data_IF_380680361182
#
_entry.id   IF_380680361182
#
_cell.length_a   1.000
_cell.length_b   1.000
_cell.length_c   1.000
_cell.angle_alpha   90.00
_cell.angle_beta   90.00
_cell.angle_gamma   90.00
#
_symmetry.space_group_name_H-M   'P 1'
#
loop_
_entity.id
_entity.type
_entity.pdbx_description
1 polymer ?
#
# COMPACT_ATOMS: atom_id res chain seq x y z
N UNK A 1 -42.63 -32.97 -27.05
CA UNK A 1 -41.65 -32.25 -26.13
C UNK A 1 -40.46 -33.10 -25.43
N UNK A 2 -39.45 -33.25 -26.26
CA UNK A 2 -38.47 -32.11 -26.55
C UNK A 2 -37.03 -32.77 -25.43
N UNK A 3 -36.81 -33.77 -25.31
CA UNK A 3 -35.53 -34.45 -24.56
C UNK A 3 -34.47 -33.48 -24.86
N UNK A 4 -34.47 -32.50 -26.02
CA UNK A 4 -33.53 -31.67 -26.47
C UNK A 4 -33.13 -30.51 -25.95
N UNK A 5 -34.78 -30.06 -25.73
CA UNK A 5 -34.78 -28.51 -24.69
C UNK A 5 -34.55 -29.11 -23.67
N UNK A 6 -35.09 -30.03 -22.72
CA UNK A 6 -34.70 -30.91 -21.26
C UNK A 6 -32.72 -30.49 -20.99
N UNK A 7 -32.08 -31.19 -21.86
CA UNK A 7 -30.69 -31.19 -22.05
C UNK A 7 -30.34 -29.56 -21.76
N UNK A 8 -30.76 -28.66 -22.99
CA UNK A 8 -30.40 -27.47 -23.18
C UNK A 8 -30.68 -26.58 -21.94
N UNK A 9 -31.18 -26.98 -21.30
CA UNK A 9 -32.10 -26.28 -19.66
C UNK A 9 -30.78 -26.86 -18.78
N UNK A 10 -30.55 -28.27 -18.41
CA UNK A 10 -29.67 -28.36 -17.71
C UNK A 10 -28.16 -27.79 -18.11
N UNK A 11 -27.73 -28.11 -19.18
CA UNK A 11 -26.70 -27.40 -19.65
C UNK A 11 -26.30 -26.18 -18.79
N UNK A 12 -27.68 -25.21 -19.26
CA UNK A 12 -27.66 -23.98 -19.47
C UNK A 12 -27.35 -23.89 -17.56
N UNK A 13 -27.87 -24.62 -17.20
CA UNK A 13 -28.46 -24.25 -15.61
C UNK A 13 -27.28 -24.61 -14.88
N UNK A 14 -26.25 -25.55 -15.18
CA UNK A 14 -24.85 -26.36 -15.12
C UNK A 14 -24.16 -25.26 -15.65
N UNK A 15 -23.87 -24.53 -16.47
CA UNK A 15 -22.98 -23.54 -17.09
C UNK A 15 -22.97 -22.38 -16.63
N UNK A 16 -24.13 -21.57 -16.07
CA UNK A 16 -24.37 -20.49 -15.47
C UNK A 16 -24.24 -20.56 -13.58
N UNK A 17 -24.65 -21.64 -13.13
CA UNK A 17 -23.87 -22.28 -11.40
C UNK A 17 -22.79 -22.27 -11.58
N UNK A 18 -21.92 -22.61 -12.35
CA UNK A 18 -20.54 -23.04 -12.24
C UNK A 18 -19.46 -22.00 -12.67
N UNK A 19 -20.82 -20.74 -13.73
CA UNK A 19 -19.80 -19.55 -13.84
C UNK A 19 -19.91 -18.73 -12.54
N UNK A 20 -20.65 -18.81 -11.82
CA UNK A 20 -21.27 -17.76 -10.42
C UNK A 20 -20.39 -18.58 -9.70
N UNK A 21 -20.24 -19.83 -9.39
CA UNK A 21 -19.24 -20.26 -8.38
C UNK A 21 -18.09 -20.37 -8.69
N UNK A 22 -17.28 -20.12 -9.49
CA UNK A 22 -16.09 -20.10 -9.84
C UNK A 22 -16.14 -18.22 -10.20
N UNK A 23 -16.87 -17.87 -9.73
CA UNK A 23 -16.27 -16.55 -10.16
C UNK A 23 -16.36 -15.32 -8.94
N UNK A 24 -16.78 -16.31 -7.84
CA UNK A 24 -16.29 -15.41 -6.30
C UNK A 24 -15.45 -16.07 -5.52
N UNK A 25 -14.63 -15.88 -5.06
CA UNK A 25 -14.45 -16.38 -3.53
C UNK A 25 -15.53 -15.98 -2.92
N UNK A 26 -16.04 -17.20 -2.26
CA UNK A 26 -17.29 -16.88 -1.70
C UNK A 26 -17.25 -16.10 -0.73
N UNK A 27 -18.59 -15.40 -0.13
CA UNK A 27 -18.59 -14.15 0.43
C UNK A 27 -17.90 -14.23 1.85
N UNK A 28 -18.25 -15.12 2.37
CA UNK A 28 -17.39 -15.65 3.80
C UNK A 28 -15.71 -16.14 3.64
N UNK A 29 -15.04 -16.31 2.68
CA UNK A 29 -13.54 -16.54 2.28
C UNK A 29 -13.21 -14.88 2.52
N UNK A 30 -14.02 -14.24 1.64
CA UNK A 30 -13.41 -12.44 1.47
C UNK A 30 -13.85 -11.87 2.78
N UNK A 31 -14.62 -12.33 2.96
CA UNK A 31 -15.10 -11.72 4.85
C UNK A 31 -14.02 -12.02 5.54
N UNK A 32 -13.46 -13.55 5.92
CA UNK A 32 -12.39 -14.31 6.58
C UNK A 32 -10.99 -13.14 6.54
N UNK A 33 -10.70 -13.15 5.19
CA UNK A 33 -9.28 -12.31 4.34
C UNK A 33 -9.16 -10.75 4.65
N UNK A 34 -10.75 -10.36 4.71
CA UNK A 34 -10.37 -8.84 5.43
C UNK A 34 -10.67 -8.91 7.02
N UNK A 35 -11.22 -9.79 7.60
CA UNK A 35 -10.60 -9.70 9.10
C UNK A 35 -9.77 -10.11 9.55
N UNK A 36 -8.47 -11.12 8.82
CA UNK A 36 -7.45 -11.28 8.92
C UNK A 36 -6.41 -10.15 8.82
N UNK A 37 -6.92 -9.73 7.49
CA UNK A 37 -5.75 -8.44 7.05
C UNK A 37 -6.41 -7.14 7.96
N UNK A 38 -7.27 -6.70 8.61
CA UNK A 38 -7.24 -5.80 9.58
C UNK A 38 -6.98 -6.30 10.84
N UNK A 39 -6.85 -7.28 11.33
CA UNK A 39 -6.55 -7.82 13.05
C UNK A 39 -4.74 -7.71 12.74
N UNK A 40 -4.08 -8.33 11.61
CA UNK A 40 -2.60 -8.46 11.42
C UNK A 40 -2.17 -6.93 11.02
N UNK A 41 -3.27 -5.98 10.40
CA UNK A 41 -2.35 -4.32 10.11
C UNK A 41 -2.92 -3.93 11.26
N UNK A 42 -3.57 -4.15 12.51
CA UNK A 42 -3.79 -3.67 13.91
C UNK A 42 -2.58 -3.87 14.76
N UNK A 43 -2.52 -4.78 14.39
CA UNK A 43 -1.32 -5.42 15.23
C UNK A 43 0.17 -5.11 14.54
N UNK A 44 0.23 -4.85 13.10
CA UNK A 44 1.51 -4.08 13.25
C UNK A 44 1.68 -2.67 13.12
N UNK A 45 0.34 -1.94 13.17
CA UNK A 45 0.57 -0.30 13.98
C UNK A 45 0.77 -0.09 14.88
N UNK A 46 0.17 -1.19 16.13
CA UNK A 46 0.24 -1.24 17.12
C UNK A 46 2.16 -1.54 18.08
N UNK A 47 2.72 -2.25 17.26
CA UNK A 47 3.95 -2.56 17.09
C UNK A 47 5.01 -1.77 16.99
N UNK A 48 4.93 -0.82 15.60
CA UNK A 48 5.39 -0.09 14.69
C UNK A 48 5.31 1.29 14.76
N UNK A 49 4.63 1.93 14.84
CA UNK A 49 3.46 3.24 15.07
C UNK A 49 3.89 3.64 16.18
N UNK A 50 4.42 3.40 17.55
CA UNK A 50 4.75 4.54 18.48
C UNK A 50 5.35 5.67 18.08
N UNK A 51 6.23 5.19 16.77
CA UNK A 51 6.57 6.78 16.34
C UNK A 51 5.76 7.85 15.98
N UNK A 52 5.58 8.73 16.52
CA UNK A 52 4.91 9.93 15.76
C UNK A 52 5.61 10.91 14.52
N UNK A 53 4.78 10.91 13.98
CA UNK A 53 5.60 11.96 12.69
C UNK A 53 6.25 13.22 13.15
N UNK A 54 6.77 14.10 12.53
CA UNK A 54 7.77 15.47 13.08
C UNK A 54 6.69 16.16 13.45
N UNK A 55 5.68 16.23 12.69
CA UNK A 55 4.50 17.22 13.32
C UNK A 55 3.56 16.52 14.32
N UNK A 56 4.12 15.88 14.84
CA UNK A 56 3.44 15.54 15.94
C UNK A 56 2.14 14.76 15.60
N UNK A 57 1.66 14.65 14.74
CA UNK A 57 0.23 13.95 14.25
C UNK A 57 0.65 12.73 13.62
N UNK A 58 -0.11 11.81 13.95
CA UNK A 58 0.36 10.52 12.27
C UNK A 58 1.68 10.02 12.82
N UNK A 59 1.31 8.89 12.09
CA UNK A 59 2.75 8.12 12.94
C UNK A 59 3.06 7.19 11.67
N UNK A 60 4.66 6.81 11.91
CA UNK A 60 5.53 6.00 11.03
C UNK A 60 4.40 4.77 10.74
N UNK A 61 4.81 4.38 9.60
CA UNK A 61 3.86 3.22 9.53
C UNK A 61 4.58 2.04 8.58
N UNK A 62 5.40 1.35 8.71
CA UNK A 62 5.97 0.40 7.92
C UNK A 62 5.13 -1.05 8.32
N UNK A 63 4.29 -0.96 8.87
CA UNK A 63 2.75 -2.08 8.60
C UNK A 63 2.12 -2.08 7.51
N UNK A 64 2.08 -1.04 6.86
CA UNK A 64 1.23 -1.28 5.49
C UNK A 64 1.97 -1.94 4.74
N UNK A 65 3.05 -2.55 5.03
CA UNK A 65 3.17 -3.86 4.12
C UNK A 65 2.19 -4.91 3.93
N UNK A 66 1.58 -4.82 4.97
CA UNK A 66 0.63 -6.46 5.37
C UNK A 66 -0.64 -5.96 4.62
N UNK A 67 -1.35 -5.16 4.52
CA UNK A 67 -2.18 -4.74 3.45
C UNK A 67 -2.01 -4.17 2.17
N UNK A 68 -0.54 -3.90 1.79
CA UNK A 68 -0.36 -4.53 0.35
C UNK A 68 0.25 -5.38 -0.31
N UNK A 69 0.99 -6.44 0.94
CA UNK A 69 -0.06 -8.23 0.39
C UNK A 69 -0.82 -8.53 0.47
N UNK A 70 -2.21 -8.16 1.24
CA UNK A 70 -3.27 -8.54 0.89
C UNK A 70 -4.10 -8.11 -0.43
N UNK A 71 -3.34 -6.92 -0.76
CA UNK A 71 -3.89 -6.35 -2.06
C UNK A 71 -3.35 -7.02 -2.95
N UNK A 72 -2.46 -7.36 -3.12
CA UNK A 72 -1.29 -7.93 -4.49
C UNK A 72 -2.00 -9.30 -4.68
N UNK A 73 -2.43 -10.03 -2.95
CA UNK A 73 -2.91 -11.05 -3.55
C UNK A 73 -4.37 -11.85 -3.65
N UNK A 74 -4.72 -10.90 -3.08
CA UNK A 74 -6.36 -11.23 -2.75
C UNK A 74 -7.18 -9.77 -3.60
N UNK A 75 -6.81 -9.03 -3.90
CA UNK A 75 -7.28 -7.48 -4.76
C UNK A 75 -7.64 -6.57 -4.03
N UNK A 76 -8.17 -5.55 -5.18
CA UNK A 76 -8.28 -4.17 -4.32
C UNK A 76 -9.27 -4.34 -2.64
N UNK A 77 -10.10 -4.96 -2.56
CA UNK A 77 -11.60 -4.85 -1.97
C UNK A 77 -10.75 -5.80 -0.61
N UNK A 78 -10.21 -6.56 -0.78
CA UNK A 78 -9.96 -7.38 0.46
C UNK A 78 -8.68 -6.22 1.22
N UNK A 79 -7.67 -6.25 0.53
CA UNK A 79 -6.22 -4.88 0.90
C UNK A 79 -7.39 -3.80 1.71
N UNK A 80 -8.32 -3.07 0.43
CA UNK A 80 -8.58 -1.93 1.09
C UNK A 80 -9.40 -2.01 2.47
N UNK A 81 -10.71 -2.69 2.44
CA UNK A 81 -12.07 -3.17 3.52
C UNK A 81 -10.60 -3.09 4.67
N UNK A 82 -9.72 -4.20 4.56
CA UNK A 82 -8.94 -4.66 5.82
C UNK A 82 -8.15 -3.46 5.90
N UNK A 83 -7.32 -2.50 5.54
CA UNK A 83 -6.72 -1.12 5.29
C UNK A 83 -7.23 -0.58 6.66
N UNK A 84 -8.23 0.02 5.82
CA UNK A 84 -9.49 0.68 7.10
C UNK A 84 -9.69 0.29 8.16
N UNK A 85 -10.17 -0.47 8.27
CA UNK A 85 -10.27 -1.35 9.82
C UNK A 85 -9.59 -1.68 10.56
N UNK A 86 -8.30 -2.25 9.74
CA UNK A 86 -6.89 -2.26 10.45
C UNK A 86 -6.47 -1.22 11.34
N UNK A 87 -6.36 0.23 10.29
CA UNK A 87 -5.84 1.34 10.33
C UNK A 87 -6.69 2.16 11.87
N UNK A 88 -8.42 1.87 11.92
CA UNK A 88 -8.51 2.26 13.15
C UNK A 88 -8.37 1.22 14.25
N UNK A 89 -8.83 0.03 13.99
CA UNK A 89 -8.42 -0.51 15.25
C UNK A 89 -7.12 -0.35 15.61
N UNK A 90 -6.13 -0.29 15.23
CA UNK A 90 -4.65 0.18 15.46
C UNK A 90 -4.35 1.47 16.01
N UNK A 91 -4.95 2.52 15.53
CA UNK A 91 -5.26 3.68 16.22
C UNK A 91 -6.07 3.87 17.27
N UNK A 92 -6.86 3.02 17.43
CA UNK A 92 -8.02 3.05 18.53
C UNK A 92 -6.63 2.38 19.68
N UNK A 93 -6.19 1.20 19.22
CA UNK A 93 -5.25 0.90 20.38
C UNK A 93 -4.37 1.61 20.73
N UNK A 94 -3.57 2.39 19.54
CA UNK A 94 -2.56 3.57 20.44
C UNK A 94 -3.44 4.57 20.67
N UNK A 95 -4.68 5.25 20.89
CA UNK A 95 -5.68 6.17 21.71
C UNK A 95 -5.56 5.93 22.94
N UNK A 96 -5.28 4.31 23.36
CA UNK A 96 -4.72 4.00 24.96
C UNK A 96 -3.86 4.41 25.24
N UNK A 97 -2.96 5.02 24.82
CA UNK A 97 -1.09 5.26 25.18
C UNK A 97 -1.66 7.00 24.83
N UNK A 98 -2.14 7.82 24.69
CA UNK A 98 -2.64 9.04 24.08
C UNK A 98 -1.79 9.20 22.67
N UNK A 99 -1.08 8.54 21.91
CA UNK A 99 -0.41 8.82 21.01
C UNK A 99 -1.53 9.02 19.61
N UNK A 100 -2.30 8.96 19.58
CA UNK A 100 -3.75 9.30 18.52
C UNK A 100 -4.85 9.35 19.14
N UNK A 101 -6.07 9.78 18.28
CA UNK A 101 -7.43 9.58 18.88
C UNK A 101 -8.22 8.94 17.26
N UNK A 102 -9.53 8.53 17.96
CA UNK A 102 -10.39 7.57 17.48
C UNK A 102 -10.68 8.49 15.93
N UNK A 103 -11.19 9.20 16.54
CA UNK A 103 -11.64 10.45 15.45
C UNK A 103 -10.96 10.73 14.48
N UNK A 104 -9.32 11.08 14.52
CA UNK A 104 -8.42 11.19 13.86
C UNK A 104 -8.36 10.48 12.90
N UNK A 105 -8.56 9.40 13.15
CA UNK A 105 -8.13 7.92 12.66
C UNK A 105 -9.19 7.64 11.45
N UNK A 106 -10.81 8.02 12.10
CA UNK A 106 -11.73 8.04 11.19
C UNK A 106 -11.92 9.15 9.94
N UNK A 107 -11.13 10.03 10.33
CA UNK A 107 -11.24 11.76 9.10
C UNK A 107 -9.83 11.71 8.43
N UNK A 108 -8.98 10.64 8.63
CA UNK A 108 -7.61 11.01 8.00
C UNK A 108 -7.12 9.27 7.71
N UNK A 109 -7.18 8.40 8.54
CA UNK A 109 -6.26 7.20 8.38
C UNK A 109 -6.70 6.36 7.63
N UNK A 110 -8.45 6.17 8.59
CA UNK A 110 -9.39 4.98 7.86
C UNK A 110 -9.47 5.42 5.98
N UNK A 111 -9.83 6.37 5.72
CA UNK A 111 -10.36 7.19 4.22
C UNK A 111 -9.14 6.86 3.55
N UNK A 112 -7.67 7.47 3.86
CA UNK A 112 -6.40 7.23 3.22
C UNK A 112 -5.75 5.91 2.85
N UNK A 113 -6.03 4.75 4.22
CA UNK A 113 -5.91 3.54 3.70
C UNK A 113 -6.57 2.95 2.67
N UNK A 114 -7.92 3.00 3.00
CA UNK A 114 -8.95 2.27 1.88
C UNK A 114 -8.34 3.34 0.56
N UNK A 115 -8.32 4.10 0.46
CA UNK A 115 -8.17 4.87 -1.00
C UNK A 115 -6.64 4.33 -1.37
N UNK A 116 -5.71 4.53 -0.97
CA UNK A 116 -4.26 3.79 -1.07
C UNK A 116 -4.42 2.79 -1.32
N UNK A 117 -4.61 1.57 -0.63
CA UNK A 117 -4.68 -0.01 -1.37
C UNK A 117 -5.49 -0.05 -2.12
N UNK A 118 -6.73 0.42 -2.16
CA UNK A 118 -8.11 0.11 -3.42
C UNK A 118 -7.69 0.65 -4.33
N UNK A 119 -6.52 1.84 -4.85
CA UNK A 119 -5.71 1.52 -6.30
C UNK A 119 -4.58 0.96 -6.29
N UNK A 120 -4.08 0.68 -5.67
CA UNK A 120 -2.70 -0.53 -5.54
C UNK A 120 -3.26 -1.13 -6.52
N UNK A 121 -4.24 -1.95 -5.94
CA UNK A 121 -5.25 -3.26 -6.30
C UNK A 121 -5.55 -3.32 -7.78
N UNK A 122 -6.26 -1.91 -7.58
CA UNK A 122 -6.81 -1.09 -9.19
C UNK A 122 -5.68 -1.52 -10.50
N UNK A 123 -4.18 -0.77 -9.78
CA UNK A 123 -3.20 -0.59 -10.92
C UNK A 123 -2.35 -1.91 -10.74
N UNK A 124 -2.26 -3.05 -9.98
CA UNK A 124 -1.38 -4.16 -10.34
C UNK A 124 -2.90 -5.17 -11.24
N UNK A 125 -3.84 -5.09 -11.16
CA UNK A 125 -4.85 -5.56 -11.79
C UNK A 125 -4.88 -5.95 -13.21
N UNK A 126 -4.25 -4.09 -13.63
CA UNK A 126 -4.15 -4.31 -14.99
C UNK A 126 -3.07 -4.88 -15.39
N UNK A 127 -1.48 -4.77 -14.59
CA UNK A 127 -0.40 -5.65 -15.08
C UNK A 127 0.43 -6.17 -13.88
N UNK A 128 0.25 -7.61 -13.39
CA UNK A 128 0.66 -8.40 -12.83
C UNK A 128 1.92 -8.36 -13.25
N UNK A 129 2.63 -7.47 -12.54
CA UNK A 129 4.43 -7.60 -13.22
C UNK A 129 5.55 -6.96 -11.56
N UNK A 130 6.61 -7.53 -11.29
CA UNK A 130 7.35 -6.49 -10.57
C UNK A 130 7.76 -5.00 -10.55
N UNK A 131 7.83 -5.14 -11.96
CA UNK A 131 7.81 -3.79 -12.59
C UNK A 131 6.71 -3.04 -12.00
N UNK A 132 5.58 -3.31 -12.40
CA UNK A 132 4.37 -2.89 -12.38
C UNK A 132 3.60 -2.66 -11.02
N UNK A 133 4.13 -3.70 -9.88
CA UNK A 133 4.06 -3.06 -8.45
C UNK A 133 4.69 -2.06 -8.39
N UNK A 134 6.34 -1.93 -8.43
CA UNK A 134 6.76 -1.27 -8.01
C UNK A 134 6.17 0.58 -8.53
N UNK A 135 5.81 0.90 -9.56
CA UNK A 135 5.49 1.52 -10.56
C UNK A 135 3.78 2.00 -9.33
N UNK A 136 3.20 1.06 -9.34
CA UNK A 136 2.09 1.07 -8.64
C UNK A 136 1.60 1.14 -7.26
N UNK A 137 2.82 0.88 -6.30
CA UNK A 137 3.04 1.05 -5.09
C UNK A 137 3.29 2.30 -4.83
N UNK A 138 3.92 2.72 -5.63
CA UNK A 138 4.75 4.42 -5.49
C UNK A 138 3.27 5.21 -5.82
N UNK A 139 2.76 5.47 -6.86
CA UNK A 139 1.46 5.50 -7.10
C UNK A 139 0.24 6.05 -5.96
N UNK A 140 0.10 4.38 -6.01
CA UNK A 140 -0.80 4.25 -4.70
C UNK A 140 -0.64 4.70 -3.35
N UNK A 141 0.69 4.89 -3.18
CA UNK A 141 1.47 5.37 -1.74
C UNK A 141 1.14 7.12 -1.61
N UNK A 142 1.80 7.40 -2.94
CA UNK A 142 1.06 8.79 -2.97
C UNK A 142 -0.30 9.05 -3.36
N UNK A 143 -1.12 9.01 -3.54
CA UNK A 143 -2.63 9.15 -3.40
C UNK A 143 -3.31 8.73 -1.93
N UNK A 144 -2.71 7.84 -1.42
CA UNK A 144 -3.13 7.22 -0.04
C UNK A 144 -2.79 8.07 0.68
N UNK A 145 -1.55 8.87 0.85
CA UNK A 145 -1.08 9.74 1.75
C UNK A 145 -1.67 11.06 1.61
N UNK A 146 -1.58 11.30 0.69
CA UNK A 146 -2.20 12.88 0.27
C UNK A 146 -3.28 12.84 0.56
N UNK A 147 -4.55 12.09 0.26
CA UNK A 147 -6.00 11.88 1.48
C UNK A 147 -5.90 11.52 2.76
N UNK A 148 -5.11 11.00 3.88
CA UNK A 148 -4.67 10.92 4.85
C UNK A 148 -3.85 12.82 5.00
N UNK A 149 -3.49 13.06 4.53
CA UNK A 149 -2.77 14.39 5.12
C UNK A 149 -3.89 15.62 4.84
N UNK A 150 -4.84 15.07 3.85
CA UNK A 150 -6.34 16.21 3.82
C UNK A 150 -6.92 15.79 4.52
N UNK A 151 -7.02 15.00 5.29
CA UNK A 151 -8.08 14.52 6.63
C UNK A 151 -7.31 15.01 7.68
N UNK A 152 -6.25 14.46 7.64
CA UNK A 152 -5.52 15.47 9.09
C UNK A 152 -5.95 17.07 8.85
N UNK A 153 -5.59 17.39 7.80
CA UNK A 153 -6.22 19.51 7.50
C UNK A 153 -7.15 19.48 7.44
N UNK A 154 -8.48 18.56 7.85
CA UNK A 154 -9.52 18.62 7.98
C UNK A 154 -10.27 18.31 9.36
N UNK A 155 -9.80 17.39 10.00
CA UNK A 155 -9.56 16.93 11.12
C UNK A 155 -9.26 18.68 11.94
N UNK A 156 -7.92 19.13 11.59
CA UNK A 156 -7.63 20.36 12.28
C UNK A 156 -8.52 21.82 12.07
N UNK A 157 -9.16 21.49 10.65
CA UNK A 157 -9.61 22.64 10.24
C UNK A 157 -10.92 23.04 11.24
N UNK A 158 -11.64 21.23 11.38
CA UNK A 158 -12.98 21.59 11.95
C UNK A 158 -13.39 21.26 13.61
N UNK A 159 -11.98 20.31 13.88
CA UNK A 159 -12.24 19.65 15.35
C UNK A 159 -11.14 20.63 16.29
N UNK A 160 -9.79 20.95 15.75
CA UNK A 160 -8.93 21.35 16.54
C UNK A 160 -8.40 22.91 16.12
N UNK A 161 -8.97 24.08 16.64
CA UNK A 161 -9.08 25.06 15.57
C UNK A 161 -7.59 25.72 15.32
N UNK A 162 -6.67 25.60 16.51
CA UNK A 162 -5.35 26.47 16.40
C UNK A 162 -4.74 26.20 15.11
N UNK A 163 -5.16 25.37 14.46
CA UNK A 163 -3.93 25.01 12.77
C UNK A 163 -4.96 25.90 11.81
N UNK A 164 -6.25 25.83 12.04
CA UNK A 164 -7.36 26.47 10.91
C UNK A 164 -6.98 28.22 10.81
N UNK A 165 -6.57 28.67 11.99
CA UNK A 165 -5.55 29.88 11.67
C UNK A 165 -4.31 30.33 10.85
N UNK A 166 -3.75 29.29 10.50
CA UNK A 166 -2.38 28.94 9.50
C UNK A 166 -2.83 29.61 8.11
N UNK A 167 -1.64 30.63 7.89
CA UNK A 167 -1.76 30.85 6.31
C UNK A 167 -1.59 29.85 5.33
N UNK A 168 -2.22 30.01 4.02
CA UNK A 168 -2.73 28.34 3.47
C UNK A 168 -1.21 28.57 2.83
N UNK A 169 -0.11 28.89 2.69
CA UNK A 169 1.06 28.40 2.82
C UNK A 169 1.42 27.41 3.72
N UNK A 170 1.66 27.72 4.81
CA UNK A 170 1.66 26.58 5.47
C UNK A 170 0.77 25.36 5.52
N UNK A 171 -0.15 25.12 5.08
CA UNK A 171 -1.40 24.15 5.26
C UNK A 171 -0.44 24.10 4.26
N UNK A 172 -0.24 24.45 2.80
CA UNK A 172 -0.07 23.72 1.71
C UNK A 172 1.41 23.05 2.26
N UNK A 173 2.39 23.58 2.84
CA UNK A 173 3.59 22.92 3.39
C UNK A 173 3.51 21.83 3.69
N UNK A 174 2.27 21.54 5.00
CA UNK A 174 2.33 20.75 5.85
C UNK A 174 1.57 19.25 5.30
N UNK A 175 0.51 19.83 4.23
CA UNK A 175 0.04 18.52 3.20
C UNK A 175 0.80 18.00 2.54
N UNK A 176 1.91 18.61 2.15
CA UNK A 176 3.23 18.30 1.49
C UNK A 176 3.84 17.53 2.29
N UNK A 177 4.82 17.95 3.13
CA UNK A 177 5.49 17.18 4.15
C UNK A 177 4.67 15.82 4.57
N UNK A 178 3.71 15.78 5.39
CA UNK A 178 3.09 14.89 5.48
C UNK A 178 2.77 13.81 4.58
N UNK A 179 2.75 14.39 3.07
CA UNK A 179 2.28 13.30 2.27
C UNK A 179 3.44 12.47 1.66
N UNK A 180 4.41 13.01 1.81
CA UNK A 180 6.00 13.10 0.95
C UNK A 180 6.55 12.30 2.49
N UNK A 181 6.57 12.38 3.45
CA UNK A 181 7.39 11.46 4.02
C UNK A 181 6.74 10.36 4.44
N UNK A 182 4.82 10.05 4.32
CA UNK A 182 4.40 8.79 4.49
C UNK A 182 5.17 7.74 3.58
N UNK A 183 5.39 8.62 2.55
CA UNK A 183 5.49 8.14 0.93
C UNK A 183 6.97 7.53 1.48
N UNK A 184 7.89 8.23 1.23
CA UNK A 184 9.02 7.48 1.73
C UNK A 184 9.37 6.74 2.60
N UNK A 185 8.51 7.03 3.78
CA UNK A 185 8.95 6.27 4.99
C UNK A 185 8.21 4.82 4.72
N UNK A 186 7.21 4.86 3.89
CA UNK A 186 6.40 3.23 3.50
C UNK A 186 7.16 2.73 2.21
N UNK A 187 7.38 3.20 1.40
CA UNK A 187 8.14 2.66 -0.07
C UNK A 187 9.50 1.83 0.29
N UNK A 188 10.17 2.19 1.11
CA UNK A 188 11.12 1.40 1.85
C UNK A 188 10.74 0.38 2.43
N UNK A 189 9.98 -0.53 2.89
CA UNK A 189 9.24 -1.59 3.14
C UNK A 189 8.39 -2.09 1.92
N UNK A 190 7.48 -1.67 1.75
CA UNK A 190 6.63 -2.06 0.57
C UNK A 190 7.12 -2.73 -0.76
N UNK A 191 7.73 -1.66 -0.70
CA UNK A 191 8.89 -2.36 -2.42
C UNK A 191 9.71 -3.62 -1.90
N UNK A 192 10.36 -3.53 -1.16
CA UNK A 192 11.25 -4.57 -0.93
C UNK A 192 10.52 -6.00 -0.15
N UNK A 193 9.33 -5.61 1.16
CA UNK A 193 9.43 -6.84 1.51
C UNK A 193 7.97 -7.25 0.88
N UNK A 194 6.90 -7.14 0.22
CA UNK A 194 5.61 -7.48 -0.21
C UNK A 194 5.92 -8.22 -1.37
N UNK A 195 6.95 -8.34 -2.24
CA UNK A 195 7.61 -9.13 -3.24
C UNK A 195 8.45 -10.64 -2.51
N UNK A 196 8.92 -10.15 -1.51
CA UNK A 196 9.34 -11.54 -0.91
C UNK A 196 8.48 -12.95 0.03
N UNK A 197 7.68 -11.69 0.33
CA UNK A 197 6.50 -12.19 0.86
C UNK A 197 5.78 -12.94 0.11
N UNK A 198 5.35 -12.63 -1.00
CA UNK A 198 4.79 -13.01 -1.87
C UNK A 198 5.17 -14.35 -2.43
N UNK A 199 6.43 -14.21 -2.67
CA UNK A 199 6.98 -15.23 -3.06
C UNK A 199 7.35 -16.51 -2.17
N UNK A 200 7.59 -16.39 -0.69
CA UNK A 200 7.41 -16.96 0.11
C UNK A 200 6.09 -18.22 0.27
N UNK A 201 5.11 -17.02 0.61
CA UNK A 201 3.76 -17.39 0.54
C UNK A 201 3.07 -18.43 -0.33
N UNK A 202 3.13 -17.54 -1.82
CA UNK A 202 3.19 -18.18 -3.10
C UNK A 202 2.78 -19.91 -2.76
N UNK A 203 3.71 -20.34 -2.92
CA UNK A 203 3.65 -21.93 -2.52
C UNK A 203 2.84 -22.55 -1.38
N UNK A 204 2.90 -22.12 -0.26
CA UNK A 204 1.67 -22.48 -0.04
C UNK A 204 0.39 -22.42 0.22
N UNK A 205 -0.20 -21.16 -0.52
CA UNK A 205 -1.44 -20.84 -0.85
C UNK A 205 -1.69 -21.44 -2.12
N UNK A 206 -0.84 -21.99 -3.05
CA UNK A 206 -1.70 -22.78 -4.04
C UNK A 206 -1.57 -24.25 -3.26
N UNK A 207 -0.78 -24.87 -2.72
CA UNK A 207 -1.73 -26.53 -1.70
C UNK A 207 -2.41 -26.03 -0.83
N UNK A 208 -2.76 -24.94 -0.24
CA UNK A 208 -4.58 -24.72 -0.20
C UNK A 208 -5.63 -24.38 -1.11
N UNK A 209 -5.33 -24.52 -2.32
CA UNK A 209 -5.92 -24.26 -3.42
C UNK A 209 -6.27 -22.73 -3.75
N UNK A 210 -5.85 -22.26 -3.30
CA UNK A 210 -5.94 -20.29 -3.50
C UNK A 210 -4.96 -20.08 -4.71
N UNK A 211 -4.81 -21.55 -5.57
CA UNK A 211 -3.54 -20.80 -6.34
C UNK A 211 -3.91 -19.65 -7.92
N UNK A 212 -5.36 -19.55 -8.59
CA UNK A 212 -4.76 -18.21 -8.92
C UNK A 212 -4.70 -16.99 -8.94
N UNK A 213 -4.15 -16.42 -7.97
CA UNK A 213 -4.67 -15.13 -7.95
C UNK A 213 -3.17 -14.38 -7.45
N UNK A 214 -2.09 -15.36 -7.31
CA UNK A 214 -0.58 -14.53 -6.88
C UNK A 214 0.72 -14.29 -7.89
N UNK A 215 0.05 -14.61 -9.11
CA UNK A 215 1.22 -14.34 -10.31
C UNK A 215 1.74 -13.01 -10.18
N UNK A 216 2.19 -12.46 -9.19
CA UNK A 216 3.40 -11.38 -9.82
C UNK A 216 4.73 -11.92 -10.18
N UNK A 217 4.17 -12.07 -12.14
CA UNK A 217 5.51 -12.18 -12.98
C UNK A 217 6.68 -11.78 -12.64
N UNK A 218 7.82 -12.78 -12.25
CA UNK A 218 9.41 -11.90 -12.30
C UNK A 218 9.58 -11.49 -14.07
N UNK A 219 9.32 -9.82 -13.45
CA UNK A 219 9.23 -9.18 -15.04
C UNK A 219 10.67 -9.38 -15.47
N UNK A 220 11.04 -9.12 -16.83
CA UNK A 220 12.90 -8.79 -17.00
C UNK A 220 13.05 -8.05 -16.29
N UNK A 221 14.48 -8.38 -15.93
CA UNK A 221 15.45 -7.18 -14.76
C UNK A 221 15.22 -6.07 -15.23
N UNK A 222 15.38 -5.55 -16.47
CA UNK A 222 15.87 -4.47 -17.35
C UNK A 222 14.53 -3.50 -16.58
N UNK A 223 13.51 -4.06 -17.30
CA UNK A 223 11.54 -3.30 -16.34
C UNK A 223 11.71 -2.97 -14.91
N UNK A 224 12.11 -3.96 -14.54
CA UNK A 224 12.52 -3.51 -12.83
C UNK A 224 13.16 -2.86 -12.25
N UNK A 225 14.53 -2.16 -13.00
CA UNK A 225 15.40 -1.58 -12.99
C UNK A 225 15.58 0.24 -13.05
N UNK A 226 14.20 -0.26 -14.53
CA UNK A 226 13.96 1.64 -14.66
C UNK A 226 12.60 1.48 -14.25
N UNK A 227 11.74 0.88 -13.45
CA UNK A 227 10.84 1.16 -12.56
C UNK A 227 11.47 1.87 -10.76
N UNK A 228 12.55 0.97 -10.58
CA UNK A 228 13.14 1.20 -9.48
C UNK A 228 14.08 3.00 -9.58
N UNK A 229 14.55 3.13 -10.51
CA UNK A 229 15.96 4.08 -11.68
C UNK A 229 14.61 5.49 -11.39
N UNK A 230 13.24 5.27 -11.98
CA UNK A 230 12.53 6.15 -12.65
C UNK A 230 11.95 6.75 -11.00
N UNK A 231 11.25 5.67 -10.15
CA UNK A 231 11.02 6.03 -8.72
C UNK A 231 12.07 6.91 -7.99
N UNK A 232 13.52 6.66 -7.94
CA UNK A 232 14.47 7.01 -7.21
C UNK A 232 14.49 8.54 -8.05
N UNK A 233 14.47 8.62 -9.43
CA UNK A 233 14.78 9.91 -9.86
C UNK A 233 13.95 10.93 -9.75
N UNK A 234 12.24 10.56 -9.77
CA UNK A 234 11.42 11.46 -9.24
C UNK A 234 11.66 12.00 -7.49
N UNK A 235 11.88 10.87 -6.70
CA UNK A 235 12.27 11.33 -5.46
C UNK A 235 13.78 12.04 -5.49
N UNK A 236 14.60 11.86 -5.77
CA UNK A 236 15.61 12.95 -5.95
C UNK A 236 15.24 14.51 -5.98
N UNK A 237 14.90 14.36 -7.95
CA UNK A 237 13.83 15.71 -8.40
C UNK A 237 13.35 16.33 -7.10
N UNK A 238 12.57 15.58 -6.55
CA UNK A 238 11.44 16.23 -5.26
C UNK A 238 12.46 16.88 -4.19
N UNK A 239 13.30 15.85 -3.89
CA UNK A 239 14.48 16.80 -2.47
C UNK A 239 15.28 17.71 -3.44
N UNK A 240 15.41 17.60 -4.80
CA UNK A 240 16.04 19.08 -5.33
C UNK A 240 15.20 19.81 -5.42
N UNK A 241 14.04 19.97 -6.37
CA UNK A 241 12.95 21.07 -5.76
C UNK A 241 12.97 21.54 -4.38
N UNK A 242 12.70 20.68 -3.00
CA UNK A 242 12.51 21.27 -1.68
C UNK A 242 13.89 21.87 -1.30
N UNK A 243 14.99 21.51 -1.95
CA UNK A 243 16.13 21.94 -0.82
C UNK A 243 16.70 23.68 -1.89
N UNK A 244 16.28 23.73 -3.24
CA UNK A 244 16.43 24.69 -3.70
C UNK A 244 15.70 25.61 -3.47
N UNK A 245 14.47 25.36 -3.41
CA UNK A 245 12.97 26.43 -2.98
C UNK A 245 13.46 27.14 -2.43
N UNK A 246 12.94 28.46 -1.79
CA UNK A 246 12.95 29.53 -0.82
C UNK A 246 11.95 29.03 0.11
N UNK A 247 12.04 29.07 1.57
CA UNK A 247 10.46 28.26 2.39
C UNK A 247 10.99 26.85 2.01
N UNK A 248 11.21 25.71 1.11
CA UNK A 248 11.17 24.27 0.77
C UNK A 248 11.70 23.65 2.14
N UNK A 249 12.43 24.06 3.13
CA UNK A 249 12.77 23.50 4.62
C UNK A 249 11.39 23.63 5.53
N UNK A 250 10.50 24.68 5.57
CA UNK A 250 8.54 24.59 5.80
C UNK A 250 8.00 23.41 5.49
N UNK A 251 8.37 22.71 4.67
CA UNK A 251 7.47 21.82 3.88
C UNK A 251 8.37 20.30 5.27
N UNK A 252 8.73 20.52 5.67
CA UNK A 252 9.25 19.91 7.13
C UNK A 252 8.94 20.36 8.43
N UNK A 253 8.40 21.30 8.24
CA UNK A 253 8.30 22.43 8.96
C UNK A 253 9.81 22.40 10.14
N UNK A 254 10.75 22.44 9.19
CA UNK A 254 12.14 22.38 9.81
C UNK A 254 12.51 21.26 10.84
N UNK A 255 11.78 20.02 11.52
CA UNK A 255 12.27 18.82 12.01
C UNK A 255 12.58 17.71 11.41
N UNK A 256 12.31 17.67 10.18
CA UNK A 256 13.69 16.80 9.22
C UNK A 256 14.25 17.23 8.10
N UNK A 257 15.32 16.95 8.26
CA UNK A 257 16.07 17.44 6.57
C UNK A 257 15.49 16.58 5.69
N UNK A 258 15.17 17.42 4.51
CA UNK A 258 14.82 17.43 3.49
C UNK A 258 15.77 15.67 2.62
N UNK A 259 16.59 15.57 3.33
CA UNK A 259 18.04 14.24 3.20
C UNK A 259 16.96 13.12 2.78
N UNK A 260 15.80 13.11 3.61
CA UNK A 260 15.08 11.91 3.97
C UNK A 260 14.89 11.44 2.54
N UNK A 261 14.34 12.24 1.85
CA UNK A 261 13.66 12.00 0.10
C UNK A 261 15.07 11.44 -0.63
N UNK A 262 16.23 11.60 0.05
CA UNK A 262 17.10 11.06 -0.93
C UNK A 262 17.61 9.80 -0.17
N UNK A 263 17.88 9.55 0.97
CA UNK A 263 17.78 8.07 1.42
C UNK A 263 16.99 6.97 1.04
N UNK A 264 15.41 7.09 0.77
CA UNK A 264 14.16 6.94 0.36
C UNK A 264 14.90 6.53 -1.58
N UNK A 265 15.10 7.46 -1.89
CA UNK A 265 15.57 7.27 -3.34
C UNK A 265 16.74 6.36 -3.08
N UNK A 266 17.90 6.30 -2.84
CA UNK A 266 18.54 5.25 -2.61
C UNK A 266 18.54 3.93 -2.37
N UNK A 267 17.35 3.97 -1.13
CA UNK A 267 17.23 2.21 -1.16
C UNK A 267 15.82 1.61 -1.78
N UNK A 268 15.32 2.50 -2.79
CA UNK A 268 14.12 2.01 -3.77
C UNK A 268 15.08 1.70 -4.87
N UNK A 269 15.90 2.74 -5.70
CA UNK A 269 16.99 1.98 -6.37
C UNK A 269 18.30 0.54 -5.79
N UNK A 270 18.43 0.66 -4.66
CA UNK A 270 19.15 -0.62 -4.46
C UNK A 270 18.23 -1.85 -4.61
N UNK A 271 17.00 -1.79 -3.98
CA UNK A 271 16.11 -2.76 -4.06
C UNK A 271 15.88 -3.46 -5.36
N UNK A 272 15.68 -2.82 -6.69
CA UNK A 272 15.96 -2.95 -7.78
C UNK A 272 17.24 -3.81 -8.43
N UNK A 273 18.42 -3.69 -7.80
CA UNK A 273 19.77 -4.09 -7.95
C UNK A 273 19.83 -5.52 -7.17
N UNK A 274 18.75 -5.16 -5.76
CA UNK A 274 19.42 -6.88 -5.08
C UNK A 274 18.07 -7.65 -5.60
N UNK A 275 17.14 -6.97 -5.91
CA UNK A 275 15.79 -7.70 -6.62
C UNK A 275 16.52 -8.83 -8.27
N UNK A 276 16.95 -7.94 -8.73
CA UNK A 276 17.51 -8.46 -10.31
C UNK A 276 19.07 -9.33 -9.85
N UNK A 277 19.40 -9.28 -9.01
CA UNK A 277 21.00 -10.26 -9.03
C UNK A 277 19.77 -11.50 -8.04
N UNK A 278 19.22 -11.48 -6.91
CA UNK A 278 18.03 -12.39 -6.78
C UNK A 278 17.55 -13.33 -7.78
N UNK A 279 16.82 -12.87 -8.24
CA UNK A 279 16.36 -12.95 -9.99
C UNK A 279 17.23 -13.89 -10.74
N UNK A 280 18.51 -13.46 -11.01
CA UNK A 280 19.39 -14.10 -11.81
C UNK A 280 20.01 -15.24 -11.16
N UNK A 281 19.83 -15.00 -9.79
CA UNK A 281 20.67 -16.75 -8.58
C UNK A 281 19.54 -17.73 -8.83
N UNK A 282 18.06 -17.19 -8.95
CA UNK A 282 16.91 -18.48 -8.83
C UNK A 282 17.03 -18.72 -10.10
N UNK A 283 16.85 -18.15 -11.45
CA UNK A 283 17.16 -18.94 -13.01
C UNK A 283 18.38 -19.41 -12.83
N UNK A 284 19.29 -19.31 -12.54
CA UNK A 284 20.67 -19.90 -12.22
C UNK A 284 20.70 -21.39 -11.73
N UNK A 285 19.68 -21.08 -10.42
CA UNK A 285 19.89 -23.32 -9.87
C UNK A 285 18.23 -23.56 -10.64
N UNK A 286 17.51 -23.08 -11.58
CA UNK A 286 16.25 -23.72 -11.39
C UNK A 286 16.63 -24.15 -13.92
N UNK A 287 17.79 -24.06 -13.45
CA UNK A 287 18.74 -24.57 -14.95
C UNK A 287 19.28 -25.58 -14.95
N UNK A 288 19.69 -26.04 -13.78
CA UNK A 288 20.53 -27.19 -13.04
C UNK A 288 19.93 -28.16 -12.64
N UNK A 289 18.38 -28.42 -12.46
CA UNK A 289 17.52 -29.48 -12.81
C UNK A 289 16.87 -29.66 -13.82
#
# INVERSE_FOLDING_TARGET
>A
MDQQKIRRVKETFTLADNKELHAALSATKQLSLISINAALYAVAIAVTSPIPTPWGVGHFRPGVVIPAFFTVVFGPIIGGVGAAIGCFLGDFALSFFGLTTPLLSLIAGVPGNFVGFYVLGLLISKRRSLASFVMSSFVALIVGNLVAALGVLAYFWFVVPSWASWPMSMKIAVVSGLTLFWVVTMVIFVVPLVPIIVSYVEPSLKRMGIGEVSNLSWSNSISLIKSTVSIALILAAIYSLVALSPGGKMIFAGVLPPEILLIGSVVVFASGFIFTYLMKKVERFSSLR
#
